data_IF_306797451449
#
_entry.id   IF_306797451449
#
_cell.length_a   1.000
_cell.length_b   1.000
_cell.length_c   1.000
_cell.angle_alpha   90.00
_cell.angle_beta   90.00
_cell.angle_gamma   90.00
#
_symmetry.space_group_name_H-M   'P 1'
#
loop_
_entity.id
_entity.type
_entity.pdbx_description
1 polymer ?
#
# COMPACT_ATOMS: atom_id res chain seq x y z
N UNK A 1 -5.58 -12.16 15.51
CA UNK A 1 -6.15 -11.82 14.13
C UNK A 1 -6.31 -10.30 14.41
N UNK A 2 -5.16 -9.66 14.47
CA UNK A 2 -4.87 -8.10 14.82
C UNK A 2 -3.78 -7.98 13.59
N UNK A 3 -4.38 -6.61 12.92
CA UNK A 3 -3.30 -6.47 12.17
C UNK A 3 -1.61 -5.54 12.69
N UNK A 4 -0.77 -5.81 12.06
CA UNK A 4 0.83 -5.88 12.78
C UNK A 4 1.01 -4.81 12.20
N UNK A 5 1.00 -4.37 10.29
CA UNK A 5 1.68 -3.90 10.18
C UNK A 5 1.00 -3.62 8.62
N UNK A 6 1.46 -2.77 7.59
CA UNK A 6 0.70 -2.11 6.74
C UNK A 6 2.21 -1.88 5.71
N UNK A 7 2.19 -2.50 4.39
CA UNK A 7 3.49 -2.10 3.59
C UNK A 7 2.66 -2.08 2.54
N UNK A 8 2.92 -0.82 1.39
CA UNK A 8 3.22 -0.61 -0.46
C UNK A 8 3.90 -0.99 -1.08
N UNK A 9 3.93 -1.12 -2.07
CA UNK A 9 4.74 -1.12 -3.16
C UNK A 9 4.23 -0.95 -4.80
N UNK A 10 4.78 0.25 -5.13
CA UNK A 10 4.67 1.03 -6.27
C UNK A 10 5.54 -0.01 -7.49
N UNK A 11 4.48 -0.28 -8.51
CA UNK A 11 4.85 -0.85 -9.77
C UNK A 11 4.34 0.20 -11.13
N UNK A 12 5.83 0.46 -11.46
CA UNK A 12 5.39 1.40 -12.95
C UNK A 12 5.31 0.12 -14.69
N UNK A 13 3.60 0.08 -15.08
CA UNK A 13 3.78 -0.90 -15.79
C UNK A 13 4.45 -0.48 -17.39
N UNK A 14 4.88 0.38 -17.21
CA UNK A 14 5.28 0.94 -18.58
C UNK A 14 4.84 2.01 -19.51
N UNK A 15 3.88 1.94 -19.22
CA UNK A 15 2.68 2.65 -19.84
C UNK A 15 1.26 3.08 -18.72
N UNK A 16 0.87 4.33 -18.33
CA UNK A 16 -0.42 4.39 -17.96
C UNK A 16 -0.25 4.92 -16.37
N UNK A 17 -1.12 4.92 -15.67
CA UNK A 17 -1.12 4.93 -14.44
C UNK A 17 0.33 4.13 -13.43
N UNK A 18 0.44 4.38 -12.48
CA UNK A 18 1.34 3.77 -11.56
C UNK A 18 0.50 3.11 -10.79
N UNK A 19 0.59 1.73 -10.47
CA UNK A 19 0.04 0.82 -9.32
C UNK A 19 0.64 0.68 -7.78
N UNK A 20 -0.18 1.00 -6.89
CA UNK A 20 0.08 0.40 -5.65
C UNK A 20 -0.31 -0.58 -5.08
N UNK A 21 -0.05 -1.29 -5.09
CA UNK A 21 -0.26 -2.65 -3.90
C UNK A 21 0.01 -2.34 -2.70
N UNK A 22 -0.97 -2.87 -2.02
CA UNK A 22 -0.95 -2.63 0.04
C UNK A 22 -0.93 -3.78 0.21
N UNK A 23 -0.21 -4.77 1.14
CA UNK A 23 -0.08 -5.57 1.63
C UNK A 23 -0.55 -4.94 3.03
N UNK A 24 -1.62 -5.85 4.13
CA UNK A 24 -1.74 -5.98 5.72
C UNK A 24 -1.22 -7.02 6.30
N UNK A 25 -0.42 -7.17 6.69
CA UNK A 25 0.07 -7.89 7.41
C UNK A 25 -0.45 -8.33 9.11
N UNK A 26 -0.59 -9.90 9.40
CA UNK A 26 -1.32 -10.05 10.40
C UNK A 26 -0.86 -10.84 11.57
N UNK A 27 -0.97 -11.12 12.58
CA UNK A 27 -0.40 -12.02 13.87
C UNK A 27 -0.95 -13.14 13.85
N UNK A 28 -1.66 -13.84 12.04
CA UNK A 28 -1.73 -15.57 12.04
C UNK A 28 -1.20 -15.20 10.61
N UNK A 29 -1.58 -16.62 10.19
CA UNK A 29 -1.00 -17.23 8.78
C UNK A 29 -1.73 -16.20 7.50
N UNK A 30 -2.80 -15.23 7.81
CA UNK A 30 -3.81 -14.66 6.70
C UNK A 30 -2.94 -13.01 6.54
N UNK A 31 -3.02 -13.05 5.40
CA UNK A 31 -2.50 -11.71 5.10
C UNK A 31 -3.33 -11.33 3.88
N UNK A 32 -4.06 -9.73 4.01
CA UNK A 32 -4.49 -9.03 3.27
C UNK A 32 -3.76 -8.00 1.83
N UNK A 33 -4.32 -8.20 0.47
CA UNK A 33 -3.92 -7.47 -0.42
C UNK A 33 -5.19 -6.35 -0.69
N UNK A 34 -4.67 -5.18 -0.97
CA UNK A 34 -5.34 -4.16 -2.26
C UNK A 34 -4.44 -3.53 -2.78
N UNK A 35 -5.42 -2.95 -3.71
CA UNK A 35 -4.58 -2.13 -4.76
C UNK A 35 -5.59 -0.96 -5.15
N UNK A 36 -4.62 0.27 -5.66
CA UNK A 36 -5.06 1.44 -6.04
C UNK A 36 -4.33 1.78 -7.33
N UNK A 37 -4.29 2.69 -7.77
CA UNK A 37 -3.67 3.49 -8.99
C UNK A 37 -2.94 4.57 -8.41
N UNK A 38 -2.13 5.08 -8.69
CA UNK A 38 -1.55 6.31 -8.65
C UNK A 38 -1.21 7.28 -9.55
N UNK A 39 -1.64 8.48 -10.06
CA UNK A 39 -0.75 9.00 -11.36
C UNK A 39 0.48 9.76 -11.13
N UNK A 40 0.87 9.20 -12.01
CA UNK A 40 2.61 9.21 -12.34
C UNK A 40 3.25 10.27 -11.35
N UNK A 41 2.43 11.71 -10.88
CA UNK A 41 3.24 12.50 -9.96
C UNK A 41 2.50 12.41 -8.50
N UNK A 42 2.22 11.41 -8.19
CA UNK A 42 1.44 11.15 -7.15
C UNK A 42 1.60 10.21 -6.36
N UNK A 43 2.67 9.68 -6.24
CA UNK A 43 3.30 8.08 -5.53
C UNK A 43 3.31 8.66 -4.72
N UNK A 44 4.31 9.62 -4.35
CA UNK A 44 4.71 10.33 -2.40
C UNK A 44 3.40 10.73 -1.74
N UNK A 45 2.32 10.96 -2.56
CA UNK A 45 1.24 11.79 -1.45
C UNK A 45 0.13 10.45 -1.31
N UNK A 46 -0.02 9.55 -2.19
CA UNK A 46 -0.63 7.94 -1.72
C UNK A 46 0.18 7.22 -0.70
N UNK A 47 1.49 7.35 -0.82
CA UNK A 47 2.29 6.67 -0.23
C UNK A 47 2.53 6.88 1.29
N UNK A 48 2.60 8.15 1.03
CA UNK A 48 2.72 9.29 2.69
C UNK A 48 1.14 8.88 3.59
N UNK A 49 0.47 8.78 2.31
CA UNK A 49 -1.20 8.40 3.19
C UNK A 49 -1.00 7.06 4.08
N UNK A 50 -0.60 6.09 3.78
CA UNK A 50 -0.39 4.75 3.61
C UNK A 50 0.55 4.83 5.47
N UNK A 51 2.01 5.47 5.43
CA UNK A 51 2.85 5.84 6.53
C UNK A 51 1.90 6.30 7.25
N UNK A 52 1.38 7.45 7.11
CA UNK A 52 0.75 8.01 8.23
C UNK A 52 -0.30 7.25 8.65
N UNK A 53 -0.88 6.27 8.48
CA UNK A 53 -2.59 5.43 9.12
C UNK A 53 -1.61 4.25 9.83
N UNK A 54 -0.21 3.80 9.27
CA UNK A 54 0.48 2.76 9.61
C UNK A 54 0.96 2.96 11.13
N UNK A 55 0.68 3.98 11.70
CA UNK A 55 0.97 4.95 13.27
C UNK A 55 0.21 4.49 13.92
N UNK A 56 -1.06 3.67 13.34
CA UNK A 56 -2.47 3.33 14.37
C UNK A 56 -2.47 2.00 14.99
N UNK A 57 -1.50 1.27 14.07
CA UNK A 57 -1.63 -0.32 14.01
C UNK A 57 -1.27 -0.98 15.28
#
# INVERSE_FOLDING_TARGET
MKVTDVKHFLVHPGRGKNLCFVRVDTDGDVHGWGECYTQSDRDLQVTAHIDQIKRYL
#
